data_IF_318252891803
#
_entry.id   IF_318252891803
#
_cell.length_a   1.000
_cell.length_b   1.000
_cell.length_c   1.000
_cell.angle_alpha   90.00
_cell.angle_beta   90.00
_cell.angle_gamma   90.00
#
_symmetry.space_group_name_H-M   'P 1'
#
loop_
_entity.id
_entity.type
_entity.pdbx_description
1 polymer ?
#
# COMPACT_ATOMS: atom_id res chain seq x y z
N UNK A 1 9.12 -2.98 -21.89
CA UNK A 1 9.83 -4.04 -22.62
C UNK A 1 8.76 -4.70 -22.67
N UNK A 2 9.06 -6.06 -22.83
CA UNK A 2 7.62 -7.48 -22.44
C UNK A 2 7.97 -8.08 -21.44
N UNK A 3 7.51 -8.57 -20.48
CA UNK A 3 7.67 -9.80 -19.50
C UNK A 3 8.60 -10.94 -19.69
N UNK A 4 8.50 -11.28 -21.23
CA UNK A 4 9.67 -12.45 -21.60
C UNK A 4 10.66 -11.84 -21.75
N UNK A 5 10.42 -11.18 -22.33
CA UNK A 5 11.88 -9.95 -22.77
C UNK A 5 12.82 -10.00 -21.76
N UNK A 6 12.22 -9.08 -20.26
CA UNK A 6 12.93 -9.12 -19.50
C UNK A 6 13.28 -10.01 -18.64
N UNK A 7 12.53 -11.01 -18.43
CA UNK A 7 12.94 -12.39 -17.76
C UNK A 7 14.05 -13.62 -18.40
N UNK A 8 14.36 -13.00 -19.87
CA UNK A 8 15.75 -13.70 -20.46
C UNK A 8 16.68 -13.35 -19.96
N UNK A 9 16.45 -11.49 -20.22
CA UNK A 9 17.66 -10.86 -19.70
C UNK A 9 18.45 -10.92 -18.71
N UNK A 10 17.21 -10.92 -17.75
CA UNK A 10 17.68 -10.64 -16.08
C UNK A 10 18.33 -12.26 -16.02
N UNK A 11 17.75 -13.57 -16.00
CA UNK A 11 18.07 -14.43 -15.98
C UNK A 11 19.61 -14.57 -16.75
N UNK A 12 19.76 -14.16 -18.22
CA UNK A 12 21.55 -13.91 -18.48
C UNK A 12 22.24 -13.49 -17.85
N UNK A 13 22.05 -12.19 -17.06
CA UNK A 13 22.69 -11.21 -16.42
C UNK A 13 23.01 -11.80 -15.15
N UNK A 14 22.03 -12.80 -14.17
CA UNK A 14 22.09 -13.85 -13.23
C UNK A 14 23.05 -15.21 -12.99
N UNK A 15 23.30 -15.63 -14.71
CA UNK A 15 24.04 -16.79 -14.91
C UNK A 15 25.44 -16.28 -15.02
N UNK A 16 25.73 -15.15 -15.60
CA UNK A 16 26.74 -14.35 -15.57
C UNK A 16 27.57 -13.43 -14.44
N UNK A 17 26.88 -13.58 -13.95
CA UNK A 17 27.37 -12.46 -12.83
C UNK A 17 27.03 -13.07 -10.95
N UNK A 18 27.61 -12.15 -10.30
CA UNK A 18 27.38 -12.64 -8.96
C UNK A 18 26.17 -11.48 -8.39
N UNK A 19 24.93 -11.88 -7.52
CA UNK A 19 24.84 -10.46 -6.43
C UNK A 19 25.72 -9.54 -6.11
N UNK A 20 25.28 -8.56 -5.74
CA UNK A 20 25.92 -7.27 -5.22
C UNK A 20 25.85 -7.72 -3.78
N UNK A 21 27.14 -7.23 -2.95
CA UNK A 21 27.34 -7.02 -1.50
C UNK A 21 26.28 -6.04 -1.19
N UNK A 22 25.74 -6.41 0.42
CA UNK A 22 24.95 -5.57 1.19
C UNK A 22 25.30 -3.81 0.84
N UNK A 23 26.31 -3.56 0.83
CA UNK A 23 26.57 -2.20 0.47
C UNK A 23 25.99 -1.22 -0.71
N UNK A 24 26.10 -2.56 -1.75
CA UNK A 24 25.62 -1.64 -3.16
C UNK A 24 24.20 -1.70 -2.75
N UNK A 25 23.40 -3.02 -2.33
CA UNK A 25 21.76 -2.79 -2.16
C UNK A 25 21.38 -1.89 -1.45
N UNK A 26 22.06 -1.49 -0.16
CA UNK A 26 21.83 -0.42 0.55
C UNK A 26 22.02 0.91 -0.05
N UNK A 27 23.15 1.39 -1.13
CA UNK A 27 23.08 2.65 -1.53
C UNK A 27 21.73 2.74 -2.79
N UNK A 28 21.33 1.38 -3.31
CA UNK A 28 20.36 1.82 -4.31
C UNK A 28 19.33 2.02 -3.67
N UNK A 29 19.25 0.95 -2.75
CA UNK A 29 17.79 1.18 -1.62
C UNK A 29 17.23 2.95 -1.40
N UNK A 30 18.60 3.30 -0.88
CA UNK A 30 18.40 4.39 -0.31
C UNK A 30 18.48 5.88 -1.78
N UNK A 31 19.14 5.18 -3.06
CA UNK A 31 18.74 6.07 -4.09
C UNK A 31 17.17 6.09 -4.33
N UNK A 32 16.26 4.60 -4.51
CA UNK A 32 14.95 4.77 -4.42
C UNK A 32 13.91 5.28 -3.91
N UNK A 33 14.38 5.41 -2.46
CA UNK A 33 13.56 5.63 -1.27
C UNK A 33 13.72 7.05 -1.35
N UNK A 34 14.55 8.11 -1.45
CA UNK A 34 15.12 9.56 -1.73
C UNK A 34 14.24 9.92 -3.31
N UNK A 35 14.15 8.79 -4.22
CA UNK A 35 13.41 9.23 -5.13
C UNK A 35 12.25 9.07 -5.86
N UNK A 36 11.38 8.03 -4.81
CA UNK A 36 9.72 7.75 -4.87
C UNK A 36 9.53 8.76 -3.89
N UNK A 37 10.03 9.12 -2.73
CA UNK A 37 9.62 10.16 -1.74
C UNK A 37 9.66 11.45 -2.41
N UNK A 38 10.45 11.26 -3.11
CA UNK A 38 10.62 13.14 -3.65
C UNK A 38 9.98 13.33 -4.94
N UNK A 39 9.21 12.09 -5.32
CA UNK A 39 8.16 12.35 -6.86
C UNK A 39 6.91 12.78 -6.28
N UNK A 40 6.34 13.19 -5.04
CA UNK A 40 5.18 13.51 -4.95
C UNK A 40 3.91 12.27 -5.30
N UNK A 41 4.53 11.20 -6.23
CA UNK A 41 3.22 10.30 -6.41
C UNK A 41 2.83 9.48 -5.29
N UNK A 42 3.56 9.16 -4.19
CA UNK A 42 2.67 8.23 -3.42
C UNK A 42 3.19 8.75 -1.62
N UNK A 43 2.19 8.65 -1.29
CA UNK A 43 1.44 9.12 0.45
C UNK A 43 2.72 8.07 1.01
N UNK A 44 2.68 6.73 0.79
CA UNK A 44 3.13 5.85 1.72
C UNK A 44 4.23 5.08 0.61
N UNK A 45 5.61 4.58 1.52
CA UNK A 45 6.33 4.57 0.52
C UNK A 45 7.05 3.51 1.69
N UNK A 46 7.42 2.31 1.30
CA UNK A 46 8.09 0.83 2.39
C UNK A 46 8.62 0.47 1.48
N UNK A 47 10.30 0.22 1.31
CA UNK A 47 11.42 -0.44 1.07
C UNK A 47 11.84 -1.56 2.04
N UNK A 48 12.02 -2.67 1.60
CA UNK A 48 12.91 -3.96 2.43
C UNK A 48 13.76 -4.33 1.38
N UNK A 49 15.00 -5.36 1.79
CA UNK A 49 15.78 -5.85 1.48
C UNK A 49 15.10 -7.33 1.65
N UNK A 50 16.14 -7.91 0.97
CA UNK A 50 15.86 -10.05 0.57
C UNK A 50 16.76 -10.30 0.39
N UNK A 51 17.26 -11.66 0.87
CA UNK A 51 18.19 -12.32 0.37
C UNK A 51 17.63 -13.28 -1.06
N UNK A 52 16.84 -12.67 -1.30
CA UNK A 52 16.37 -13.55 -3.04
C UNK A 52 16.87 -12.73 -3.96
N UNK A 53 17.90 -13.35 -4.87
CA UNK A 53 18.33 -12.63 -6.02
C UNK A 53 17.25 -12.72 -7.22
N UNK A 54 16.07 -12.71 -6.94
CA UNK A 54 15.17 -12.35 -7.92
C UNK A 54 14.39 -11.03 -7.59
N UNK A 55 14.61 -10.69 -6.00
CA UNK A 55 14.09 -9.84 -5.46
C UNK A 55 14.96 -9.23 -3.73
N UNK A 56 15.78 -8.70 -4.10
CA UNK A 56 17.03 -8.24 -3.79
C UNK A 56 16.46 -6.69 -2.90
N UNK A 57 16.02 -5.72 -3.63
CA UNK A 57 15.53 -4.89 -3.39
C UNK A 57 13.69 -5.01 -3.39
N UNK A 58 12.69 -5.16 -2.50
CA UNK A 58 11.34 -4.70 -2.50
C UNK A 58 10.75 -3.48 -2.03
N UNK A 59 9.87 -3.33 -2.56
CA UNK A 59 9.57 -1.67 -2.62
C UNK A 59 7.60 -1.86 -2.01
N UNK A 60 6.81 -1.65 -1.34
CA UNK A 60 5.22 -1.64 -1.55
C UNK A 60 5.12 0.24 -1.54
N UNK A 61 4.54 0.85 -2.29
CA UNK A 61 3.91 2.14 -2.32
C UNK A 61 2.50 2.37 -2.80
N UNK A 62 1.79 3.26 -2.12
CA UNK A 62 0.91 3.54 -1.76
C UNK A 62 0.82 5.32 -2.77
N UNK A 63 0.33 5.20 -3.89
CA UNK A 63 -0.27 6.31 -4.75
C UNK A 63 -1.12 6.93 -3.51
N UNK A 64 -0.76 8.42 -4.27
CA UNK A 64 -1.66 9.66 -3.33
C UNK A 64 -3.09 9.59 -4.04
N UNK A 65 -4.12 10.37 -3.60
CA UNK A 65 -5.22 10.74 -3.91
C UNK A 65 -5.24 11.13 -5.73
N UNK A 66 -5.98 10.41 -6.19
CA UNK A 66 -5.89 11.10 -8.41
C UNK A 66 -5.03 10.75 -8.66
N UNK A 67 -3.67 9.74 -8.47
CA UNK A 67 -2.95 9.06 -8.89
C UNK A 67 -3.06 7.81 -9.43
N UNK A 68 -3.29 7.27 -10.50
CA UNK A 68 -3.92 5.89 -10.64
C UNK A 68 -2.47 5.29 -10.99
N UNK A 69 -2.42 3.90 -10.83
CA UNK A 69 -1.28 2.95 -11.09
C UNK A 69 -0.71 3.28 -12.03
N UNK A 70 -1.51 3.53 -13.35
CA UNK A 70 -0.18 3.44 -14.59
C UNK A 70 0.55 4.87 -14.50
N UNK A 71 -0.30 5.56 -14.00
CA UNK A 71 0.30 6.80 -14.07
C UNK A 71 2.12 6.93 -12.94
N UNK A 72 1.70 6.24 -11.44
CA UNK A 72 3.10 5.93 -11.00
C UNK A 72 4.06 5.28 -11.64
N UNK A 73 3.64 3.98 -12.63
CA UNK A 73 4.44 3.49 -13.46
C UNK A 73 5.33 4.47 -14.12
N UNK A 74 4.20 5.47 -15.07
CA UNK A 74 5.44 6.06 -15.72
C UNK A 74 6.65 6.73 -14.92
N UNK A 75 5.48 7.55 -13.51
CA UNK A 75 6.93 8.15 -12.55
C UNK A 75 7.89 7.46 -12.11
N UNK A 76 7.78 6.07 -12.09
CA UNK A 76 8.72 5.39 -11.75
C UNK A 76 9.55 4.83 -12.75
N UNK A 77 9.46 5.02 -13.74
CA UNK A 77 10.28 4.81 -15.09
C UNK A 77 11.19 6.12 -15.38
N UNK A 78 10.94 7.20 -15.11
CA UNK A 78 11.61 8.39 -15.56
C UNK A 78 12.28 8.78 -14.33
N UNK A 79 11.62 8.16 -12.97
CA UNK A 79 12.78 8.40 -11.91
C UNK A 79 13.94 7.16 -11.47
N UNK A 80 14.03 5.66 -12.27
CA UNK A 80 14.52 4.81 -12.39
C UNK A 80 15.43 5.60 -13.38
N UNK A 81 15.43 6.19 -14.46
CA UNK A 81 16.78 7.31 -15.19
C UNK A 81 17.63 7.98 -14.65
N UNK A 82 17.18 8.17 -13.56
CA UNK A 82 18.09 9.10 -12.74
C UNK A 82 18.86 7.95 -11.28
N UNK A 83 17.98 7.44 -11.18
CA UNK A 83 18.61 6.30 -10.18
C UNK A 83 19.81 5.26 -10.71
N UNK A 84 19.38 4.88 -12.50
CA UNK A 84 20.13 4.07 -12.81
C UNK A 84 21.19 4.79 -13.54
N UNK A 85 21.28 5.82 -13.56
CA UNK A 85 22.23 6.74 -14.76
C UNK A 85 23.65 6.39 -14.65
N UNK A 86 24.49 6.07 -13.37
CA UNK A 86 25.49 5.65 -12.91
C UNK A 86 26.21 4.38 -13.36
N UNK A 87 24.96 3.40 -13.79
CA UNK A 87 24.50 2.22 -13.98
C UNK A 87 25.58 1.41 -15.50
N UNK A 88 26.16 0.49 -15.43
CA UNK A 88 26.91 0.23 -16.38
C UNK A 88 26.22 -0.58 -17.18
N UNK A 89 24.84 -1.14 -16.74
CA UNK A 89 23.93 -1.67 -17.54
C UNK A 89 22.81 -1.84 -16.60
N UNK A 90 21.55 -1.62 -17.60
CA UNK A 90 19.88 -1.96 -16.44
C UNK A 90 19.32 -2.12 -17.79
N UNK A 91 18.52 -3.11 -16.81
CA UNK A 91 16.80 -3.38 -17.75
C UNK A 91 15.96 -3.00 -16.61
N UNK A 92 14.66 -2.64 -16.81
CA UNK A 92 13.47 -2.58 -16.14
C UNK A 92 12.04 -3.31 -17.25
N UNK A 93 11.10 -3.32 -16.51
CA UNK A 93 10.24 -3.63 -16.96
C UNK A 93 8.94 -3.06 -16.30
N UNK A 94 8.04 -2.45 -16.77
CA UNK A 94 6.84 -2.08 -16.04
C UNK A 94 5.56 -2.46 -16.36
N UNK A 95 4.79 -2.87 -15.32
CA UNK A 95 3.28 -3.62 -15.97
C UNK A 95 2.24 -3.28 -15.13
N UNK A 96 1.22 -2.29 -15.58
CA UNK A 96 0.09 -1.86 -14.56
C UNK A 96 -1.41 -2.66 -15.29
N UNK A 97 -2.42 -2.70 -14.08
CA UNK A 97 -3.56 -2.51 -14.50
C UNK A 97 -4.00 -1.55 -13.32
N UNK A 98 -6.07 -2.19 -13.22
CA UNK A 98 -6.52 -1.41 -12.38
C UNK A 98 -6.16 -1.33 -11.05
N UNK A 99 -5.58 -2.55 -10.86
CA UNK A 99 -5.30 -3.05 -8.84
C UNK A 99 -3.85 -2.50 -8.65
N UNK A 100 -3.36 -2.04 -9.68
CA UNK A 100 -1.58 -2.01 -9.42
C UNK A 100 -1.01 -1.71 -10.12
N UNK A 101 0.56 -1.49 -10.15
CA UNK A 101 1.51 -1.19 -10.74
C UNK A 101 2.82 -2.23 -10.01
N UNK A 102 3.58 -2.79 -11.07
CA UNK A 102 4.84 -3.66 -10.78
C UNK A 102 5.23 -2.92 -11.80
N UNK A 103 6.70 -2.95 -10.67
CA UNK A 103 7.93 -2.12 -11.30
C UNK A 103 8.98 -3.58 -11.18
N UNK A 104 9.51 -4.42 -12.39
CA UNK A 104 10.77 -5.16 -12.04
C UNK A 104 12.23 -4.26 -12.37
N UNK A 105 13.00 -4.51 -12.16
CA UNK A 105 14.17 -4.24 -12.41
C UNK A 105 15.44 -5.18 -12.28
N UNK A 106 17.07 -4.94 -13.27
CA UNK A 106 18.01 -5.41 -12.81
C UNK A 106 18.80 -4.76 -13.29
N UNK A 107 20.39 -4.40 -12.15
CA UNK A 107 21.13 -3.36 -12.43
C UNK A 107 22.78 -4.42 -12.55
N UNK A 108 23.62 -3.60 -12.81
CA UNK A 108 25.39 -3.66 -12.54
C UNK A 108 26.10 -2.74 -12.17
N UNK A 109 25.86 -2.44 -10.65
CA UNK A 109 27.35 -1.65 -9.57
C UNK A 109 28.16 -1.67 -10.07
N UNK A 110 28.93 -2.37 -10.44
CA UNK A 110 30.38 -1.75 -10.65
C UNK A 110 31.20 -3.03 -11.85
N UNK A 111 32.38 -2.47 -11.93
CA UNK A 111 33.29 -3.29 -13.25
C UNK A 111 33.69 -4.98 -12.63
N UNK A 112 32.92 -5.23 -11.64
CA UNK A 112 32.88 -7.07 -11.81
C UNK A 112 31.44 -7.24 -11.95
N UNK A 113 30.63 -6.45 -12.44
CA UNK A 113 28.89 -6.83 -13.42
C UNK A 113 28.14 -7.53 -12.05
N UNK A 114 28.53 -6.99 -10.92
CA UNK A 114 27.66 -7.16 -9.78
C UNK A 114 26.03 -7.07 -9.63
N UNK A 115 25.12 -7.90 -9.57
CA UNK A 115 24.15 -7.58 -9.79
C UNK A 115 23.01 -7.13 -8.75
N UNK A 116 22.08 -6.30 -8.99
CA UNK A 116 20.65 -6.22 -8.15
C UNK A 116 19.37 -6.37 -8.77
N UNK A 117 19.27 -7.14 -8.04
CA UNK A 117 17.28 -6.83 -8.72
C UNK A 117 16.37 -6.17 -7.95
N UNK A 118 14.98 -5.32 -8.15
CA UNK A 118 14.36 -4.34 -7.81
C UNK A 118 13.27 -5.12 -8.15
N UNK A 119 11.98 -4.83 -6.95
CA UNK A 119 10.56 -5.32 -7.26
C UNK A 119 10.08 -4.38 -6.65
N UNK A 120 9.43 -3.28 -7.05
CA UNK A 120 7.82 -2.72 -6.68
C UNK A 120 6.88 -2.58 -6.95
N UNK A 121 5.66 -2.44 -6.27
CA UNK A 121 4.47 -2.52 -6.25
C UNK A 121 3.83 -1.37 -5.90
N UNK A 122 2.94 -0.57 -6.48
CA UNK A 122 2.26 0.68 -6.23
C UNK A 122 0.86 0.31 -6.09
N UNK A 123 0.04 0.34 -5.17
CA UNK A 123 -1.09 0.43 -4.98
C UNK A 123 -2.11 1.64 -5.30
N UNK A 124 -3.33 1.68 -5.73
CA UNK A 124 -3.85 2.95 -5.72
C UNK A 124 -4.35 3.51 -4.11
N UNK A 125 -4.68 4.77 -4.00
CA UNK A 125 -4.62 5.65 -2.69
C UNK A 125 -6.17 4.59 -2.17
N UNK A 126 -5.72 4.47 -0.76
CA UNK A 126 -6.77 4.06 0.39
C UNK A 126 -8.03 4.48 0.15
N UNK A 127 -8.98 4.41 -0.49
CA UNK A 127 -10.26 4.55 -0.65
C UNK A 127 -10.74 4.92 0.79
N UNK A 128 -11.50 5.76 1.29
CA UNK A 128 -11.69 6.06 2.61
C UNK A 128 -13.26 5.80 2.18
N UNK A 129 -13.37 4.89 2.29
CA UNK A 129 -14.94 4.00 2.80
C UNK A 129 -15.76 5.41 3.32
N UNK A 130 -16.45 6.39 2.77
CA UNK A 130 -17.41 7.17 3.33
C UNK A 130 -17.79 6.42 4.91
N UNK A 131 -17.78 6.64 6.27
CA UNK A 131 -18.61 5.80 6.78
C UNK A 131 -19.77 6.93 6.85
N UNK A 132 -20.93 6.08 6.29
CA UNK A 132 -22.26 6.30 5.98
C UNK A 132 -22.40 7.23 7.17
N UNK A 133 -22.73 8.50 7.64
CA UNK A 133 -22.70 9.37 8.28
C UNK A 133 -24.61 8.64 8.82
N UNK A 134 -24.68 8.05 9.82
CA UNK A 134 -26.19 7.22 10.33
C UNK A 134 -26.84 8.47 10.27
N UNK A 135 -27.82 8.86 8.98
CA UNK A 135 -28.83 8.93 8.28
C UNK A 135 -29.94 9.32 8.41
N UNK A 136 -30.41 8.19 9.63
CA UNK A 136 -31.90 7.39 10.06
C UNK A 136 -32.32 8.59 11.01
N UNK A 137 -33.38 9.23 9.80
CA UNK A 137 -34.42 10.29 10.23
C UNK A 137 -35.36 9.63 11.01
N UNK A 138 -36.88 10.47 11.32
CA UNK A 138 -36.70 11.75 11.75
C UNK A 138 -37.67 12.01 13.15
N UNK A 139 -37.92 12.96 13.45
CA UNK A 139 -39.15 13.27 14.15
C UNK A 139 -40.51 12.89 13.99
N UNK A 140 -41.09 12.29 14.71
CA UNK A 140 -42.76 11.93 14.37
C UNK A 140 -43.90 12.40 15.25
N UNK A 141 -44.39 13.33 15.71
CA UNK A 141 -45.55 13.94 16.09
C UNK A 141 -46.92 12.62 16.07
N UNK A 142 -47.46 13.08 17.60
CA UNK A 142 -48.85 12.78 18.00
C UNK A 142 -49.07 12.66 19.05
N UNK A 143 -49.26 13.44 20.17
CA UNK A 143 -50.37 14.17 20.61
C UNK A 143 -51.44 13.14 21.46
N UNK A 144 -51.34 12.86 22.73
CA UNK A 144 -53.03 13.06 23.51
C UNK A 144 -52.97 13.39 24.75
N UNK A 145 -54.31 14.09 25.14
CA UNK A 145 -54.62 14.33 26.72
C UNK A 145 -55.07 13.72 27.02
N UNK A 146 -55.23 12.97 28.20
CA UNK A 146 -55.93 14.02 29.08
C UNK A 146 -55.95 14.65 30.67
N UNK A 147 -57.11 15.25 30.76
CA UNK A 147 -57.27 15.82 32.11
C UNK A 147 -57.73 14.83 32.70
N UNK A 148 -57.68 15.20 34.32
CA UNK A 148 -58.58 14.86 35.40
C UNK A 148 -57.80 14.68 36.96
N UNK A 149 -57.99 15.61 37.83
CA UNK A 149 -57.89 15.66 39.02
C UNK A 149 -58.13 14.50 40.29
N UNK A 150 -57.64 13.95 41.33
CA UNK A 150 -58.08 14.18 42.48
C UNK A 150 -58.71 12.92 42.87
N UNK A 151 -57.58 11.82 43.40
CA UNK A 151 -58.44 11.68 45.39
C UNK A 151 -57.99 9.96 45.63
N UNK A 152 -57.02 10.33 46.96
CA UNK A 152 -57.09 9.58 48.20
C UNK A 152 -56.91 7.65 47.76
N UNK A 153 -56.00 7.04 48.86
CA UNK A 153 -55.58 5.74 49.22
C UNK A 153 -56.72 5.23 49.91
N UNK A 154 -56.40 4.63 51.39
CA UNK A 154 -54.86 3.73 50.88
C UNK A 154 -55.21 1.96 51.33
N UNK A 155 -54.08 0.63 51.36
CA UNK A 155 -53.72 -0.06 52.07
C UNK A 155 -52.50 -1.16 51.30
N UNK A 156 -51.90 -1.84 51.86
CA UNK A 156 -51.42 -3.47 51.80
C UNK A 156 -50.04 -3.54 51.63
N UNK A 157 -49.17 -3.08 52.48
CA UNK A 157 -48.15 -3.36 52.09
C UNK A 157 -47.83 -5.15 52.74
N UNK A 158 -46.04 -5.84 52.67
CA UNK A 158 -45.76 -6.45 51.54
C UNK A 158 -45.47 -7.96 52.01
N UNK A 159 -44.53 -9.05 51.85
CA UNK A 159 -44.00 -9.13 50.92
C UNK A 159 -43.69 -11.00 50.60
N UNK A 160 -42.67 -11.30 49.40
CA UNK A 160 -41.86 -12.63 49.58
C UNK A 160 -41.42 -12.55 48.24
N UNK A 161 -39.80 -12.30 47.56
CA UNK A 161 -38.74 -13.17 47.63
C UNK A 161 -38.84 -14.40 46.77
N UNK A 162 -37.68 -13.79 45.74
CA UNK A 162 -36.71 -13.79 45.38
C UNK A 162 -36.50 -15.74 44.88
N UNK A 163 -35.71 -15.88 43.65
CA UNK A 163 -34.41 -16.39 43.48
C UNK A 163 -33.96 -16.68 41.83
N UNK A 164 -33.13 -16.46 41.20
CA UNK A 164 -32.27 -17.22 40.83
C UNK A 164 -32.50 -18.18 39.19
N UNK A 165 -31.49 -18.41 38.84
CA UNK A 165 -30.99 -19.08 37.39
C UNK A 165 -30.75 -20.62 37.52
N UNK A 166 -30.46 -21.18 36.84
CA UNK A 166 -29.85 -21.91 35.80
C UNK A 166 -30.12 -22.30 34.60
#
# INVERSE_FOLDING_TARGET
MDTASFQKLRLAVQENANPADDRYVTALQGALDQGLRGSRLFAEVELGRTDDVDRMVIGICRCVDDVAPWEAGVGIERMWGVVAMDTRWEIHHVSSNDSYMEFEAAVTMDDSGRYITVNLVAEPARVAHPVEADADQPASTLADRPGGSSAAGPDGLPPRTATIDA
#
